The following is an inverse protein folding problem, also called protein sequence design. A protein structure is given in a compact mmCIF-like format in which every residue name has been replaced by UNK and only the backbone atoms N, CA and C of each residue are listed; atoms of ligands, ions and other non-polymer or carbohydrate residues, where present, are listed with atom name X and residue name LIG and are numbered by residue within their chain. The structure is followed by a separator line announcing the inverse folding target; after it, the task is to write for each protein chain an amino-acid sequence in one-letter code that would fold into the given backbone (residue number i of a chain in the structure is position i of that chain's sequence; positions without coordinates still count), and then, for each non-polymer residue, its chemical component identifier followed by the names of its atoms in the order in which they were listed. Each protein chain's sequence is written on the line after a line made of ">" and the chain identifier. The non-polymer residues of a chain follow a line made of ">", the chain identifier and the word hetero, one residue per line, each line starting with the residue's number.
data_IF_632018042412
#
_entry.id   IF_632018042412
#
_cell.length_a   1.000
_cell.length_b   1.000
_cell.length_c   1.000
_cell.angle_alpha   90.00
_cell.angle_beta   90.00
_cell.angle_gamma   90.00
#
_symmetry.space_group_name_H-M   'P 1'
#
loop_
_entity.id
_entity.type
_entity.pdbx_description
1 polymer ?
#
# COMPACT_ATOMS: atom_id res chain seq x y z
N UNK A 1 33.39 -22.67 26.76
CA UNK A 1 33.23 -21.99 25.36
C UNK A 1 32.38 -21.27 24.83
N UNK A 2 32.69 -19.90 24.98
CA UNK A 2 31.61 -19.16 24.33
C UNK A 2 31.76 -18.76 23.05
N UNK A 3 30.61 -19.69 22.55
CA UNK A 3 30.26 -18.95 20.73
C UNK A 3 28.81 -18.18 20.81
N UNK A 4 28.96 -16.90 20.78
CA UNK A 4 27.80 -15.83 20.72
C UNK A 4 28.60 -14.73 19.96
N UNK A 5 27.65 -14.19 19.31
CA UNK A 5 27.98 -12.84 18.74
C UNK A 5 29.11 -13.23 17.76
N UNK A 6 29.13 -13.31 16.47
CA UNK A 6 29.62 -13.12 15.12
C UNK A 6 28.95 -12.99 14.06
N UNK A 7 27.32 -13.51 13.75
CA UNK A 7 26.91 -13.43 12.63
C UNK A 7 25.74 -11.87 12.19
N UNK A 8 25.77 -11.02 13.48
CA UNK A 8 24.83 -9.44 12.98
C UNK A 8 25.79 -8.56 12.15
N UNK A 9 27.38 -8.60 12.37
CA UNK A 9 27.97 -8.13 11.56
C UNK A 9 28.22 -7.76 10.29
N UNK A 10 28.49 -8.72 9.57
CA UNK A 10 28.62 -9.45 8.21
C UNK A 10 27.40 -8.93 7.12
N UNK A 11 26.52 -8.72 7.70
CA UNK A 11 25.01 -8.76 7.03
C UNK A 11 24.67 -7.20 6.73
N UNK A 12 24.69 -6.39 7.68
CA UNK A 12 24.50 -5.25 7.24
C UNK A 12 25.23 -4.05 6.55
N UNK A 13 26.65 -4.51 6.54
CA UNK A 13 27.72 -3.62 5.43
C UNK A 13 27.05 -3.96 3.89
N UNK A 14 26.78 -5.57 3.93
CA UNK A 14 25.93 -6.04 2.57
C UNK A 14 25.44 -5.48 1.70
N UNK A 15 24.40 -4.65 2.66
CA UNK A 15 22.64 -4.07 2.70
C UNK A 15 22.68 -3.07 2.36
N UNK A 16 23.87 -2.37 3.31
CA UNK A 16 24.08 -0.66 2.44
C UNK A 16 24.94 -0.70 1.41
N UNK A 17 25.62 -1.54 1.25
CA UNK A 17 26.39 -2.01 -0.20
C UNK A 17 25.54 -1.97 -1.52
N UNK A 18 24.93 -2.81 -1.30
CA UNK A 18 23.08 -2.77 -2.51
C UNK A 18 22.32 -1.34 -2.37
N UNK A 19 22.01 -0.65 -1.36
CA UNK A 19 21.54 0.18 -1.33
C UNK A 19 22.28 1.35 -1.94
N UNK A 20 23.26 1.48 -1.47
CA UNK A 20 23.94 2.68 -2.17
C UNK A 20 24.82 2.40 -3.99
N UNK A 21 24.35 1.06 -3.73
CA UNK A 21 24.50 0.97 -5.56
C UNK A 21 22.77 0.90 -6.44
N UNK A 22 21.95 0.88 -5.71
CA UNK A 22 20.02 1.06 -6.12
C UNK A 22 20.41 2.44 -6.24
N UNK A 23 20.73 3.70 -5.43
CA UNK A 23 20.90 4.69 -5.02
C UNK A 23 21.52 5.21 -6.15
N UNK A 24 22.92 4.72 -6.78
CA UNK A 24 23.89 5.87 -7.69
C UNK A 24 23.43 5.15 -8.77
N UNK A 25 22.88 4.03 -9.28
CA UNK A 25 21.87 3.72 -10.63
C UNK A 25 20.94 4.27 -11.04
N UNK A 26 20.21 4.74 -10.07
CA UNK A 26 18.38 5.38 -10.28
C UNK A 26 19.47 6.87 -10.11
N UNK A 27 20.00 7.20 -9.85
CA UNK A 27 20.31 8.83 -9.51
C UNK A 27 20.70 8.81 -11.12
N UNK A 28 21.98 7.98 -11.55
CA UNK A 28 22.10 7.97 -12.70
C UNK A 28 20.88 7.63 -13.97
N UNK A 29 20.12 7.21 -14.33
CA UNK A 29 18.63 6.35 -14.75
C UNK A 29 18.28 7.94 -14.91
N UNK A 30 17.42 8.47 -13.36
CA UNK A 30 16.99 9.91 -13.12
C UNK A 30 17.75 10.87 -14.35
N UNK A 31 19.48 11.28 -14.00
CA UNK A 31 19.95 12.43 -14.43
C UNK A 31 20.01 12.20 -15.77
N UNK A 32 19.94 10.65 -16.45
CA UNK A 32 19.90 10.46 -17.85
C UNK A 32 18.44 11.41 -18.59
N UNK A 33 17.58 11.00 -17.78
CA UNK A 33 15.82 10.96 -18.13
C UNK A 33 15.80 12.86 -18.01
N UNK A 34 16.48 13.15 -17.21
CA UNK A 34 16.60 14.87 -16.98
C UNK A 34 17.02 15.27 -17.99
N UNK A 35 18.43 15.14 -18.95
CA UNK A 35 18.85 15.58 -19.54
C UNK A 35 18.28 16.39 -20.70
N UNK A 36 17.72 17.93 -20.56
CA UNK A 36 17.46 18.81 -21.81
C UNK A 36 18.60 19.05 -22.28
N UNK A 37 18.94 18.80 -24.46
CA UNK A 37 19.19 18.80 -24.73
C UNK A 37 20.74 19.28 -25.18
N UNK A 38 21.60 17.95 -24.19
CA UNK A 38 22.82 18.52 -23.52
C UNK A 38 23.99 17.43 -24.43
N UNK A 39 22.88 16.00 -23.74
CA UNK A 39 23.93 14.76 -23.34
C UNK A 39 22.90 13.70 -23.88
N UNK A 40 23.41 12.86 -25.17
CA UNK A 40 22.68 12.03 -25.40
C UNK A 40 22.81 10.66 -24.40
N UNK A 41 21.36 10.52 -23.86
CA UNK A 41 21.15 9.62 -23.02
C UNK A 41 20.31 9.11 -23.91
N UNK A 42 20.68 7.49 -24.63
CA UNK A 42 19.98 6.78 -25.69
C UNK A 42 18.71 6.15 -25.33
N UNK A 43 18.00 5.15 -25.43
CA UNK A 43 17.10 4.32 -25.36
C UNK A 43 17.78 2.95 -24.73
N UNK A 44 19.00 2.54 -25.40
CA UNK A 44 20.19 1.37 -24.72
C UNK A 44 20.56 2.26 -23.96
N UNK A 45 20.85 3.09 -22.96
CA UNK A 45 21.26 3.75 -21.71
C UNK A 45 20.23 3.74 -20.65
N UNK A 46 18.97 3.45 -20.96
CA UNK A 46 17.92 3.70 -20.44
C UNK A 46 17.46 2.34 -20.19
N UNK A 47 17.88 1.52 -21.10
CA UNK A 47 16.90 -0.19 -20.88
C UNK A 47 18.34 -0.52 -20.19
N UNK A 48 19.94 -0.13 -20.40
CA UNK A 48 20.98 -0.84 -19.09
C UNK A 48 20.55 -0.17 -18.00
N UNK A 49 19.70 0.79 -17.64
CA UNK A 49 20.06 1.72 -16.39
C UNK A 49 18.88 0.85 -15.69
N UNK A 50 17.98 0.38 -16.25
CA UNK A 50 16.52 -0.01 -16.06
C UNK A 50 16.70 -1.78 -15.80
N UNK A 51 17.40 -2.45 -16.37
CA UNK A 51 17.99 -3.85 -16.28
C UNK A 51 19.34 -4.18 -15.00
N UNK A 52 19.98 -2.64 -14.78
CA UNK A 52 20.74 -3.10 -13.66
C UNK A 52 19.67 -2.84 -12.45
N UNK A 53 18.91 -1.90 -12.34
CA UNK A 53 17.68 -1.52 -11.57
C UNK A 53 17.51 -2.61 -11.23
N UNK A 54 16.68 -3.74 -11.72
CA UNK A 54 16.19 -4.83 -11.78
C UNK A 54 16.61 -5.67 -10.89
N UNK A 55 17.95 -5.64 -11.55
CA UNK A 55 18.91 -6.76 -10.75
C UNK A 55 19.50 -6.52 -9.09
N UNK A 56 19.84 -5.11 -8.99
CA UNK A 56 19.99 -4.65 -7.55
C UNK A 56 18.82 -4.92 -6.79
N UNK A 57 17.30 -4.68 -7.80
CA UNK A 57 16.22 -4.99 -6.58
C UNK A 57 16.00 -6.54 -5.98
N UNK A 58 16.30 -7.49 -6.95
CA UNK A 58 16.35 -9.05 -7.02
C UNK A 58 17.63 -9.38 -5.96
N UNK A 59 18.67 -8.62 -5.84
CA UNK A 59 19.93 -8.83 -5.33
C UNK A 59 19.07 -8.74 -3.45
N UNK A 60 18.50 -7.28 -3.38
CA UNK A 60 18.33 -6.91 -2.66
C UNK A 60 16.80 -7.51 -1.64
N UNK A 61 16.12 -8.26 -2.31
CA UNK A 61 15.06 -8.91 -2.11
C UNK A 61 15.30 -10.50 -1.14
N UNK A 62 16.99 -11.34 -2.48
CA UNK A 62 17.51 -11.89 -1.83
C UNK A 62 18.12 -11.59 -0.52
N UNK A 63 19.01 -10.85 -0.15
CA UNK A 63 19.49 -10.28 0.64
C UNK A 63 18.54 -10.03 2.20
N UNK A 64 17.36 -9.28 1.73
CA UNK A 64 16.06 -9.60 2.63
C UNK A 64 15.91 -10.59 3.26
N UNK A 65 15.26 -11.87 2.32
CA UNK A 65 15.10 -13.34 2.43
C UNK A 65 16.04 -13.49 3.96
N UNK A 66 17.18 -13.22 3.40
CA UNK A 66 18.42 -14.39 3.75
C UNK A 66 18.86 -13.74 5.31
N UNK A 67 18.38 -12.82 5.29
CA UNK A 67 18.46 -12.00 6.65
C UNK A 67 17.74 -12.16 7.65
N UNK A 68 16.47 -13.04 7.37
CA UNK A 68 15.68 -13.26 8.27
C UNK A 68 14.76 -11.82 8.43
N UNK A 69 15.15 -10.90 7.82
CA UNK A 69 14.32 -9.69 8.02
C UNK A 69 13.67 -10.33 6.52
N UNK A 70 12.62 -10.67 6.28
CA UNK A 70 11.71 -10.82 5.19
C UNK A 70 11.16 -9.78 6.15
N UNK A 71 10.86 -8.67 5.48
CA UNK A 71 9.67 -7.54 6.42
C UNK A 71 8.71 -8.80 6.10
N UNK A 72 8.72 -8.99 7.89
CA UNK A 72 6.99 -9.23 8.48
C UNK A 72 6.00 -8.71 7.29
N UNK A 73 5.49 -9.79 6.67
CA UNK A 73 4.56 -9.52 5.58
C UNK A 73 3.42 -8.58 6.53
N UNK A 74 3.37 -7.40 6.34
CA UNK A 74 2.40 -6.73 7.18
C UNK A 74 1.16 -7.90 6.92
N UNK A 75 0.85 -8.39 8.13
CA UNK A 75 0.44 -9.88 7.67
C UNK A 75 -0.46 -9.51 6.55
N UNK A 76 -0.46 -10.11 5.57
CA UNK A 76 -1.77 -10.28 4.47
C UNK A 76 -2.74 -10.34 5.15
N UNK A 77 -3.15 -11.29 6.09
CA UNK A 77 -4.19 -11.83 6.83
C UNK A 77 -4.88 -10.68 7.95
N UNK A 78 -3.94 -9.47 8.24
CA UNK A 78 -4.26 -8.76 9.08
C UNK A 78 -4.82 -7.71 8.42
N UNK A 79 -4.01 -7.37 7.12
CA UNK A 79 -4.33 -6.47 6.07
C UNK A 79 -6.04 -6.78 5.57
N UNK A 80 -5.89 -8.30 4.95
CA UNK A 80 -7.08 -8.82 4.67
C UNK A 80 -8.74 -8.82 5.70
N UNK A 81 -7.92 -9.32 7.19
CA UNK A 81 -9.13 -8.59 8.73
C UNK A 81 -9.42 -6.84 8.47
N UNK A 82 -8.63 -6.16 8.23
CA UNK A 82 -8.86 -4.87 8.66
C UNK A 82 -9.87 -4.43 6.98
N UNK A 83 -9.42 -4.95 6.25
CA UNK A 83 -10.11 -4.88 4.93
C UNK A 83 -11.92 -5.43 5.12
N UNK A 84 -11.84 -6.56 5.18
CA UNK A 84 -12.99 -7.51 5.54
C UNK A 84 -13.95 -6.59 6.96
N UNK A 85 -13.44 -6.49 8.09
CA UNK A 85 -14.19 -5.75 8.73
C UNK A 85 -14.56 -4.01 8.04
N UNK A 86 -13.71 -3.61 7.72
CA UNK A 86 -14.23 -2.07 7.27
C UNK A 86 -15.28 -2.19 6.09
N UNK A 87 -15.00 -3.38 5.37
CA UNK A 87 -16.34 -3.34 4.54
C UNK A 87 -17.85 -3.66 5.06
N UNK A 88 -17.94 -4.79 5.95
CA UNK A 88 -18.55 -4.67 6.79
C UNK A 88 -19.03 -3.84 7.86
N UNK A 89 -18.92 -3.38 8.24
CA UNK A 89 -18.94 -1.79 9.39
C UNK A 89 -19.90 -0.72 8.06
N UNK A 90 -19.29 -0.78 7.04
CA UNK A 90 -19.92 0.14 5.85
C UNK A 90 -21.02 -0.52 5.18
N UNK A 91 -21.52 -1.84 5.61
CA UNK A 91 -22.80 -3.11 5.13
C UNK A 91 -23.71 -2.40 6.11
N UNK A 92 -23.42 -2.49 7.27
CA UNK A 92 -23.82 -2.39 8.17
C UNK A 92 -24.47 -1.04 8.59
N UNK A 93 -23.38 0.26 8.54
CA UNK A 93 -23.78 1.39 8.38
C UNK A 93 -25.20 2.37 7.46
N UNK A 94 -24.96 1.17 5.74
CA UNK A 94 -26.22 1.06 5.06
C UNK A 94 -27.19 0.80 4.96
N UNK A 95 -27.25 -0.19 5.76
CA UNK A 95 -28.09 -1.21 6.36
C UNK A 95 -28.80 -0.41 7.59
N UNK A 96 -28.39 -0.02 8.69
CA UNK A 96 -28.74 1.14 9.58
C UNK A 96 -30.14 2.45 8.43
N UNK A 97 -28.74 2.99 7.74
CA UNK A 97 -29.42 4.04 7.42
C UNK A 97 -31.05 3.62 6.17
N UNK A 98 -31.07 2.85 5.30
CA UNK A 98 -31.96 2.33 4.79
C UNK A 98 -33.31 1.89 5.89
N UNK A 99 -32.69 1.23 7.52
CA UNK A 99 -33.70 1.04 7.87
C UNK A 99 -34.62 2.46 8.79
N UNK A 100 -33.50 3.59 8.71
CA UNK A 100 -33.61 4.70 9.76
C UNK A 100 -34.93 5.32 8.23
N UNK A 101 -34.23 5.66 7.12
CA UNK A 101 -35.32 6.19 5.89
C UNK A 101 -36.29 5.67 5.73
N UNK A 102 -36.59 4.11 5.66
CA UNK A 102 -37.89 3.74 6.15
C UNK A 102 -39.09 4.21 7.23
N UNK A 103 -38.38 3.97 8.60
CA UNK A 103 -39.41 4.42 9.19
C UNK A 103 -39.60 6.28 9.16
N UNK A 104 -38.97 7.19 8.52
CA UNK A 104 -38.85 8.36 8.48
C UNK A 104 -40.22 8.16 7.22
N UNK A 105 -40.18 7.96 6.23
CA UNK A 105 -40.75 7.76 5.06
C UNK A 105 -42.49 7.11 5.88
N UNK A 106 -42.09 6.30 6.57
CA UNK A 106 -43.57 5.65 7.52
C UNK A 106 -44.33 6.63 8.36
N UNK A 107 -43.72 7.15 8.82
CA UNK A 107 -43.73 8.12 10.05
C UNK A 107 -44.25 9.65 8.94
N UNK A 108 -43.82 9.74 8.26
CA UNK A 108 -44.38 10.86 7.31
C UNK A 108 -45.61 11.03 6.43
N UNK A 109 -45.95 9.22 6.16
CA UNK A 109 -47.03 8.83 5.53
C UNK A 109 -47.92 9.38 7.10
N UNK A 110 -48.06 8.28 7.96
CA UNK A 110 -48.93 8.49 9.30
C UNK A 110 -49.33 9.65 8.99
N UNK A 111 -48.52 10.78 9.50
CA UNK A 111 -48.83 11.98 9.49
C UNK A 111 -49.76 12.72 8.45
N UNK A 112 -49.01 12.74 7.42
CA UNK A 112 -49.81 13.04 6.21
C UNK A 112 -51.70 12.38 6.29
N UNK A 113 -51.49 11.28 6.29
CA UNK A 113 -52.82 10.36 6.54
C UNK A 113 -53.76 10.98 7.55
N UNK A 114 -52.81 11.52 9.07
CA UNK A 114 -53.96 12.04 10.53
C UNK A 114 -54.36 13.57 10.15
N UNK A 115 -53.48 14.22 9.19
CA UNK A 115 -53.87 15.35 8.81
C UNK A 115 -55.03 15.29 8.03
N UNK A 116 -55.30 15.02 6.70
CA UNK A 116 -55.80 15.04 6.01
C UNK A 116 -57.24 13.98 6.58
N UNK A 117 -57.28 13.56 7.65
CA UNK A 117 -58.73 12.97 8.52
C UNK A 117 -59.46 13.91 8.26
N UNK A 118 -60.76 14.59 7.69
CA UNK A 118 -61.80 15.53 8.05
C UNK A 118 -61.99 15.47 9.56
N UNK A 119 -62.39 16.65 10.07
CA UNK A 119 -61.70 17.01 11.66
C UNK A 119 -63.93 16.75 11.52
N UNK A 120 -64.53 16.29 12.04
CA UNK A 120 -65.66 16.25 11.54
C UNK A 120 -66.21 17.29 12.76
N UNK A 121 -66.36 18.54 12.52
CA UNK A 121 -67.27 19.54 12.83
C UNK A 121 -68.87 19.11 13.21
#
# INVERSE_FOLDING_TARGET
>A
MAAGQTFASKNLNDFESVLDSVHRQASKFFTGMQVGSGMSYSIEDAKTDLDGLSKLTDTLHEKLLSSGVNAIPLDSEMLQLDYHATVRKGQEEADLNRITLQRVQTNCAALNKAMNIPRKS
#
